data_IF_670876366468
#
_entry.id   IF_670876366468
#
_cell.length_a   1.000
_cell.length_b   1.000
_cell.length_c   1.000
_cell.angle_alpha   90.00
_cell.angle_beta   90.00
_cell.angle_gamma   90.00
#
_symmetry.space_group_name_H-M   'P 1'
#
loop_
_entity.id
_entity.type
_entity.pdbx_description
1 polymer ?
2 non-polymer ?
3 non-polymer ?
4 water ?
#
# COMPACT_ATOMS: atom_id res chain seq x y z
N UNK A 1 18.02 -0.93 -5.27
CA UNK A 1 17.45 -0.94 -3.94
C UNK A 1 17.57 0.38 -3.19
N UNK A 2 16.60 0.62 -2.31
CA UNK A 2 16.38 1.89 -1.64
C UNK A 2 16.16 1.60 -0.16
N UNK A 3 16.53 2.56 0.70
CA UNK A 3 16.31 2.41 2.12
C UNK A 3 14.98 3.06 2.52
N UNK A 4 14.08 2.28 3.15
CA UNK A 4 12.84 2.89 3.57
C UNK A 4 13.10 3.72 4.84
N UNK A 5 12.22 4.71 5.18
CA UNK A 5 11.05 5.06 4.38
C UNK A 5 11.38 5.74 3.05
N UNK A 6 10.53 5.53 2.05
CA UNK A 6 10.73 6.08 0.73
C UNK A 6 9.42 6.69 0.25
N UNK A 7 9.52 7.86 -0.37
CA UNK A 7 8.37 8.50 -0.96
C UNK A 7 8.49 8.47 -2.48
N UNK A 8 7.57 7.77 -3.16
CA UNK A 8 7.47 7.74 -4.60
C UNK A 8 6.57 8.90 -5.03
N UNK A 9 7.07 9.89 -5.80
CA UNK A 9 6.19 10.93 -6.32
C UNK A 9 5.20 10.36 -7.32
N UNK A 10 3.97 10.89 -7.30
CA UNK A 10 2.92 10.53 -8.24
C UNK A 10 2.44 11.84 -8.86
N UNK A 11 3.20 12.43 -9.79
CA UNK A 11 2.94 13.79 -10.24
C UNK A 11 1.58 13.95 -10.91
N UNK A 12 0.76 14.91 -10.48
CA UNK A 12 -0.59 15.02 -11.01
C UNK A 12 -1.50 13.92 -10.49
N UNK A 13 -1.05 13.19 -9.46
CA UNK A 13 -1.89 12.21 -8.81
C UNK A 13 -2.02 10.93 -9.63
N UNK A 14 -3.01 10.13 -9.23
CA UNK A 14 -3.27 8.85 -9.88
C UNK A 14 -4.46 8.99 -10.82
N UNK A 15 -4.61 7.97 -11.67
CA UNK A 15 -5.64 7.96 -12.71
C UNK A 15 -5.97 6.50 -12.97
N UNK A 16 -7.22 6.15 -13.34
CA UNK A 16 -7.50 4.76 -13.71
C UNK A 16 -6.56 4.24 -14.78
N UNK A 17 -6.21 2.97 -14.62
CA UNK A 17 -5.29 2.18 -15.44
C UNK A 17 -3.83 2.39 -15.02
N UNK A 18 -3.58 3.19 -13.99
CA UNK A 18 -2.23 3.29 -13.45
C UNK A 18 -1.96 2.08 -12.55
N UNK A 19 -0.86 1.38 -12.83
CA UNK A 19 -0.46 0.19 -12.10
C UNK A 19 0.86 0.47 -11.40
N UNK A 20 0.83 0.45 -10.07
CA UNK A 20 1.98 0.73 -9.23
C UNK A 20 2.50 -0.59 -8.73
N UNK A 21 3.80 -0.83 -8.97
CA UNK A 21 4.47 -2.06 -8.58
C UNK A 21 5.57 -1.76 -7.56
N UNK A 22 5.44 -2.38 -6.37
CA UNK A 22 6.43 -2.32 -5.31
C UNK A 22 7.04 -3.70 -5.15
N UNK A 23 8.35 -3.77 -5.34
CA UNK A 23 9.11 -5.00 -5.17
C UNK A 23 10.02 -4.84 -3.95
N UNK A 24 10.08 -5.89 -3.13
CA UNK A 24 11.01 -5.90 -2.03
C UNK A 24 11.06 -7.27 -1.37
N UNK A 25 11.67 -7.30 -0.19
CA UNK A 25 11.76 -8.50 0.61
C UNK A 25 11.35 -8.13 2.04
N UNK A 26 10.48 -8.95 2.63
CA UNK A 26 10.09 -8.70 4.01
C UNK A 26 11.28 -9.07 4.91
N UNK A 27 11.57 -8.22 5.89
CA UNK A 27 12.66 -8.49 6.80
C UNK A 27 12.33 -9.73 7.64
N UNK A 28 13.34 -10.44 8.18
CA UNK A 28 13.08 -11.47 9.17
C UNK A 28 12.47 -10.81 10.40
N UNK A 29 11.52 -11.49 11.06
CA UNK A 29 10.91 -10.97 12.28
C UNK A 29 10.17 -9.65 12.03
N UNK A 30 9.60 -9.50 10.84
CA UNK A 30 8.85 -8.30 10.51
C UNK A 30 7.65 -8.12 11.45
N UNK A 31 7.31 -6.86 11.75
CA UNK A 31 6.11 -6.54 12.52
C UNK A 31 5.02 -5.89 11.66
N UNK A 32 5.43 -5.03 10.72
CA UNK A 32 4.47 -4.21 9.97
C UNK A 32 5.07 -3.75 8.66
N UNK A 33 4.20 -3.46 7.70
CA UNK A 33 4.51 -2.80 6.45
C UNK A 33 3.43 -1.73 6.25
N UNK A 34 3.77 -0.58 5.65
CA UNK A 34 2.74 0.38 5.29
C UNK A 34 3.01 1.00 3.92
N UNK A 35 1.93 1.09 3.13
CA UNK A 35 1.87 1.95 1.97
C UNK A 35 0.88 3.07 2.30
N UNK A 36 1.25 4.32 1.99
CA UNK A 36 0.42 5.49 2.26
C UNK A 36 0.27 6.34 1.01
N UNK A 37 -0.87 6.25 0.33
CA UNK A 37 -1.19 7.13 -0.78
C UNK A 37 -1.68 8.44 -0.20
N UNK A 38 -0.93 9.53 -0.41
CA UNK A 38 -1.19 10.79 0.28
C UNK A 38 -1.76 11.85 -0.66
N UNK A 39 -2.72 12.61 -0.13
CA UNK A 39 -3.20 13.85 -0.71
C UNK A 39 -2.89 14.95 0.30
N UNK A 40 -1.71 15.58 0.14
CA UNK A 40 -1.19 16.46 1.17
C UNK A 40 -1.03 15.69 2.48
N UNK A 41 -1.62 16.19 3.57
CA UNK A 41 -1.54 15.51 4.85
C UNK A 41 -2.55 14.36 4.94
N UNK A 42 -3.52 14.31 4.03
CA UNK A 42 -4.51 13.25 4.10
C UNK A 42 -3.93 11.97 3.52
N UNK A 43 -4.31 10.83 4.09
CA UNK A 43 -3.96 9.55 3.53
C UNK A 43 -5.17 8.95 2.84
N UNK A 44 -5.18 9.02 1.51
CA UNK A 44 -6.31 8.49 0.74
C UNK A 44 -6.44 6.98 0.97
N UNK A 45 -5.32 6.29 1.01
CA UNK A 45 -5.33 4.83 1.11
C UNK A 45 -4.08 4.38 1.85
N UNK A 46 -4.28 3.86 3.06
CA UNK A 46 -3.26 3.26 3.89
C UNK A 46 -3.47 1.75 3.83
N UNK A 47 -2.43 1.02 3.44
CA UNK A 47 -2.44 -0.42 3.32
C UNK A 47 -1.40 -0.94 4.29
N UNK A 48 -1.83 -1.67 5.32
CA UNK A 48 -0.99 -1.90 6.49
C UNK A 48 -1.04 -3.36 6.93
N UNK A 49 -0.22 -4.25 6.31
CA UNK A 49 0.01 -5.60 6.84
C UNK A 49 0.59 -5.54 8.24
N UNK A 50 -0.07 -6.23 9.16
CA UNK A 50 0.36 -6.39 10.54
C UNK A 50 0.60 -7.86 10.82
N UNK A 51 1.83 -8.18 11.24
CA UNK A 51 2.26 -9.56 11.39
C UNK A 51 1.89 -10.10 12.78
N UNK A 52 1.61 -9.23 13.75
CA UNK A 52 1.27 -9.68 15.09
C UNK A 52 0.35 -8.66 15.76
N UNK A 53 -0.90 -8.63 15.32
CA UNK A 53 -1.93 -7.94 16.05
C UNK A 53 -2.73 -8.97 16.85
N UNK A 54 -2.57 -8.94 18.18
CA UNK A 54 -3.22 -9.92 19.03
C UNK A 54 -2.83 -11.33 18.57
N UNK A 55 -1.55 -11.49 18.17
CA UNK A 55 -1.00 -12.78 17.79
C UNK A 55 -1.67 -13.35 16.52
N UNK A 56 -2.19 -12.44 15.69
CA UNK A 56 -2.86 -12.76 14.43
C UNK A 56 -2.22 -11.91 13.34
N UNK A 57 -2.19 -12.43 12.11
CA UNK A 57 -1.75 -11.63 10.97
C UNK A 57 -3.00 -11.07 10.30
N UNK A 58 -2.99 -9.77 9.98
CA UNK A 58 -4.14 -9.11 9.39
C UNK A 58 -3.66 -7.97 8.49
N UNK A 59 -4.42 -7.69 7.44
CA UNK A 59 -4.23 -6.49 6.64
C UNK A 59 -5.25 -5.44 7.09
N UNK A 60 -4.78 -4.28 7.52
CA UNK A 60 -5.64 -3.16 7.85
C UNK A 60 -5.54 -2.09 6.76
N UNK A 61 -6.68 -1.66 6.25
CA UNK A 61 -6.74 -0.56 5.30
C UNK A 61 -7.59 0.57 5.86
N UNK A 62 -7.19 1.82 5.61
CA UNK A 62 -7.95 2.96 6.13
C UNK A 62 -7.59 4.21 5.35
N UNK A 63 -8.26 5.31 5.72
CA UNK A 63 -8.08 6.65 5.20
C UNK A 63 -7.91 7.58 6.40
N UNK A 64 -7.03 8.59 6.28
CA UNK A 64 -6.81 9.60 7.30
C UNK A 64 -7.20 10.95 6.72
N UNK A 65 -8.19 11.60 7.34
CA UNK A 65 -8.71 12.89 6.91
C UNK A 65 -8.57 13.87 8.06
N UNK A 66 -7.98 15.04 7.80
CA UNK A 66 -7.80 16.06 8.83
C UNK A 66 -7.13 15.45 10.07
N UNK A 67 -6.19 14.53 9.81
CA UNK A 67 -5.34 13.93 10.82
C UNK A 67 -6.10 12.91 11.68
N UNK A 68 -7.29 12.47 11.25
CA UNK A 68 -8.06 11.44 11.95
C UNK A 68 -8.24 10.20 11.08
N UNK A 69 -7.94 9.03 11.65
CA UNK A 69 -8.21 7.75 10.99
C UNK A 69 -9.72 7.45 10.97
N UNK A 70 -10.19 6.91 9.83
CA UNK A 70 -11.59 6.58 9.67
C UNK A 70 -11.85 5.11 10.00
N UNK A 71 -12.86 4.56 9.33
CA UNK A 71 -13.28 3.18 9.50
C UNK A 71 -12.30 2.20 8.86
N UNK A 72 -11.76 1.27 9.66
CA UNK A 72 -10.84 0.27 9.13
C UNK A 72 -11.58 -0.78 8.29
N UNK A 73 -10.97 -1.18 7.17
CA UNK A 73 -11.37 -2.37 6.44
C UNK A 73 -10.29 -3.41 6.66
N UNK A 74 -10.66 -4.59 7.14
CA UNK A 74 -9.70 -5.60 7.55
C UNK A 74 -9.85 -6.85 6.67
N UNK A 75 -8.71 -7.51 6.41
CA UNK A 75 -8.64 -8.74 5.62
C UNK A 75 -7.70 -9.71 6.37
N UNK A 76 -8.14 -10.96 6.58
CA UNK A 76 -7.30 -11.97 7.22
C UNK A 76 -6.43 -12.72 6.21
N UNK A 77 -6.82 -12.69 4.94
CA UNK A 77 -5.97 -13.27 3.90
C UNK A 77 -4.66 -12.49 3.92
N UNK A 78 -3.55 -13.21 4.07
CA UNK A 78 -2.29 -12.57 4.42
C UNK A 78 -1.17 -13.21 3.61
N UNK A 79 -0.83 -12.62 2.44
CA UNK A 79 0.12 -13.27 1.52
C UNK A 79 1.61 -13.06 1.76
N UNK A 80 1.96 -12.30 2.80
CA UNK A 80 3.34 -11.97 3.10
C UNK A 80 3.93 -12.99 4.08
N UNK A 81 5.23 -13.20 3.97
CA UNK A 81 5.96 -14.04 4.90
C UNK A 81 7.28 -13.35 5.24
N UNK A 82 7.65 -13.36 6.52
CA UNK A 82 8.93 -12.84 6.96
C UNK A 82 10.07 -13.49 6.15
N UNK A 83 10.98 -12.65 5.66
CA UNK A 83 12.16 -13.11 4.95
C UNK A 83 11.98 -13.30 3.45
N UNK A 84 10.74 -13.20 2.93
CA UNK A 84 10.46 -13.58 1.56
C UNK A 84 10.27 -12.38 0.65
N UNK A 85 10.70 -12.51 -0.62
CA UNK A 85 10.47 -11.50 -1.65
C UNK A 85 8.98 -11.38 -1.97
N UNK A 86 8.53 -10.15 -2.16
CA UNK A 86 7.16 -9.89 -2.53
C UNK A 86 7.07 -8.89 -3.66
N UNK A 87 5.88 -8.87 -4.26
CA UNK A 87 5.48 -7.86 -5.24
C UNK A 87 4.07 -7.42 -4.84
N UNK A 88 3.92 -6.12 -4.54
CA UNK A 88 2.60 -5.54 -4.32
C UNK A 88 2.29 -4.72 -5.58
N UNK A 89 1.15 -5.00 -6.18
CA UNK A 89 0.66 -4.19 -7.28
C UNK A 89 -0.63 -3.53 -6.88
N UNK A 90 -0.68 -2.20 -7.03
CA UNK A 90 -1.86 -1.42 -6.79
C UNK A 90 -2.32 -0.88 -8.14
N UNK A 91 -3.48 -1.36 -8.58
CA UNK A 91 -4.11 -0.93 -9.80
C UNK A 91 -5.16 0.11 -9.46
N UNK A 92 -5.03 1.30 -10.01
CA UNK A 92 -6.01 2.34 -9.80
C UNK A 92 -7.16 2.09 -10.79
N UNK A 93 -8.36 1.92 -10.24
CA UNK A 93 -9.57 1.75 -11.03
C UNK A 93 -10.47 2.96 -10.77
N UNK A 94 -11.55 3.15 -11.57
CA UNK A 94 -12.38 4.34 -11.41
C UNK A 94 -12.97 4.54 -10.01
N UNK A 95 -13.38 3.44 -9.36
CA UNK A 95 -14.01 3.54 -8.05
C UNK A 95 -13.24 2.90 -6.90
N UNK A 96 -12.11 2.25 -7.17
CA UNK A 96 -11.36 1.63 -6.08
C UNK A 96 -9.89 1.49 -6.45
N UNK A 97 -9.09 1.24 -5.43
CA UNK A 97 -7.76 0.67 -5.60
C UNK A 97 -7.90 -0.84 -5.51
N UNK A 98 -7.31 -1.56 -6.47
CA UNK A 98 -7.23 -3.01 -6.43
C UNK A 98 -5.81 -3.40 -6.09
N UNK A 99 -5.64 -4.28 -5.10
CA UNK A 99 -4.32 -4.74 -4.69
C UNK A 99 -4.17 -6.22 -5.00
N UNK A 100 -3.06 -6.57 -5.64
CA UNK A 100 -2.65 -7.94 -5.83
C UNK A 100 -1.25 -8.11 -5.23
N UNK A 101 -1.02 -9.25 -4.59
CA UNK A 101 0.29 -9.55 -4.04
C UNK A 101 0.78 -10.85 -4.66
N UNK A 102 2.00 -10.82 -5.22
CA UNK A 102 2.61 -11.99 -5.83
C UNK A 102 1.64 -12.58 -6.86
N UNK A 103 1.04 -11.68 -7.66
CA UNK A 103 0.17 -12.03 -8.78
C UNK A 103 -1.16 -12.66 -8.37
N UNK A 104 -1.55 -12.56 -7.09
CA UNK A 104 -2.86 -13.02 -6.63
C UNK A 104 -3.66 -11.83 -6.11
N UNK A 105 -4.91 -11.72 -6.55
CA UNK A 105 -5.80 -10.68 -6.08
C UNK A 105 -5.94 -10.76 -4.57
N UNK A 106 -5.85 -9.61 -3.88
CA UNK A 106 -5.93 -9.57 -2.44
C UNK A 106 -7.19 -8.83 -1.98
N UNK A 107 -7.35 -7.57 -2.40
CA UNK A 107 -8.48 -6.78 -1.94
C UNK A 107 -8.76 -5.62 -2.88
N UNK A 108 -9.94 -5.03 -2.72
CA UNK A 108 -10.28 -3.74 -3.29
C UNK A 108 -10.60 -2.78 -2.15
N UNK A 109 -10.33 -1.49 -2.36
CA UNK A 109 -10.59 -0.44 -1.41
C UNK A 109 -11.25 0.72 -2.15
N UNK A 110 -12.52 0.97 -1.87
CA UNK A 110 -13.25 2.02 -2.55
C UNK A 110 -12.66 3.39 -2.25
N UNK A 111 -12.66 4.26 -3.27
CA UNK A 111 -12.15 5.62 -3.12
C UNK A 111 -13.01 6.42 -2.14
N UNK A 112 -12.44 6.82 -1.00
CA UNK A 112 -13.07 7.73 -0.08
C UNK A 112 -12.66 9.17 -0.42
N UNK A 113 -11.37 9.34 -0.68
CA UNK A 113 -10.84 10.56 -1.28
C UNK A 113 -11.10 10.52 -2.78
N UNK A 114 -11.86 11.52 -3.26
CA UNK A 114 -12.38 11.52 -4.62
C UNK A 114 -11.39 12.17 -5.59
N UNK A 115 -10.51 13.05 -5.09
CA UNK A 115 -9.61 13.81 -5.95
C UNK A 115 -8.36 13.00 -6.27
N UNK A 116 -8.49 12.05 -7.21
CA UNK A 116 -7.40 11.14 -7.54
C UNK A 116 -6.21 11.94 -8.06
N UNK A 117 -6.46 13.04 -8.79
CA UNK A 117 -5.38 13.80 -9.39
C UNK A 117 -4.66 14.67 -8.37
N UNK A 118 -4.99 14.54 -7.08
CA UNK A 118 -4.26 15.21 -6.00
C UNK A 118 -3.58 14.23 -5.05
N UNK A 119 -3.68 12.92 -5.35
CA UNK A 119 -3.01 11.90 -4.55
C UNK A 119 -1.60 11.74 -5.13
N UNK A 120 -0.68 12.61 -4.66
CA UNK A 120 0.52 12.89 -5.43
C UNK A 120 1.77 12.31 -4.79
N UNK A 121 1.64 11.50 -3.75
CA UNK A 121 2.79 10.84 -3.15
C UNK A 121 2.39 9.47 -2.63
N UNK A 122 3.27 8.48 -2.77
CA UNK A 122 3.14 7.17 -2.16
C UNK A 122 4.30 6.95 -1.18
N UNK A 123 3.98 6.87 0.11
CA UNK A 123 4.95 6.52 1.13
C UNK A 123 5.04 5.01 1.28
N UNK A 124 6.26 4.50 1.38
CA UNK A 124 6.54 3.09 1.59
C UNK A 124 7.41 2.99 2.85
N UNK A 125 6.92 2.24 3.84
CA UNK A 125 7.61 2.16 5.11
C UNK A 125 7.41 0.80 5.76
N UNK A 126 8.19 0.56 6.83
CA UNK A 126 8.04 -0.64 7.63
C UNK A 126 9.16 -1.63 7.38
N UNK A 127 8.88 -2.89 7.68
CA UNK A 127 9.93 -3.88 7.90
C UNK A 127 10.24 -4.61 6.60
N UNK A 128 10.75 -3.85 5.63
CA UNK A 128 11.08 -4.37 4.32
C UNK A 128 12.43 -3.82 3.87
N UNK A 129 13.01 -4.60 2.96
CA UNK A 129 14.06 -4.15 2.06
C UNK A 129 13.41 -3.82 0.73
N UNK A 130 13.45 -2.56 0.32
CA UNK A 130 12.79 -2.09 -0.88
C UNK A 130 13.71 -2.25 -2.08
N UNK A 131 13.29 -3.03 -3.08
CA UNK A 131 14.04 -3.21 -4.31
C UNK A 131 13.70 -2.15 -5.35
N UNK A 132 12.39 -1.92 -5.55
CA UNK A 132 11.87 -1.11 -6.65
C UNK A 132 10.51 -0.51 -6.28
N UNK A 133 10.22 0.72 -6.76
CA UNK A 133 8.88 1.26 -6.73
C UNK A 133 8.68 2.07 -8.01
N UNK A 134 7.75 1.63 -8.85
CA UNK A 134 7.52 2.26 -10.15
C UNK A 134 6.06 2.11 -10.54
N UNK A 135 5.70 2.71 -11.68
CA UNK A 135 4.37 2.54 -12.19
C UNK A 135 4.38 2.61 -13.70
N UNK A 136 3.29 2.12 -14.29
CA UNK A 136 3.06 2.19 -15.71
C UNK A 136 1.54 2.33 -15.92
N UNK A 137 1.15 2.62 -17.16
CA UNK A 137 -0.26 2.61 -17.54
C UNK A 137 -0.55 1.32 -18.29
N UNK A 138 -1.63 0.62 -17.91
CA UNK A 138 -2.00 -0.63 -18.56
C UNK A 138 -2.91 -0.36 -19.77
X LIG B 1 -7.59 3.72 14.98
X LIG B 1 -6.17 5.25 15.31
X LIG B 1 -4.03 4.21 14.36
X LIG B 1 -5.50 4.23 14.72
X LIG B 1 -6.44 3.25 14.51
X LIG B 1 -8.92 3.07 15.03
X LIG B 1 -9.85 3.66 16.07
X LIG B 1 -9.62 3.13 13.74
X LIG B 1 -2.73 3.10 11.08
X LIG B 1 1.55 3.57 11.12
X LIG B 1 4.01 3.91 10.96
X LIG B 1 4.32 1.48 9.68
X LIG B 1 3.06 1.89 10.07
X LIG B 1 0.41 2.87 11.45
X LIG B 1 -0.92 2.63 15.54
X LIG B 1 -1.27 3.51 14.46
X LIG B 1 -2.07 2.91 13.43
X LIG B 1 -3.53 2.84 13.87
X LIG B 1 -10.76 4.51 15.36
X LIG B 1 -10.79 4.07 13.99
X LIG B 1 -8.97 3.73 12.74
X LIG B 1 -7.45 4.92 15.46
X LIG B 1 -4.32 2.32 12.79
X LIG B 1 -4.18 3.06 11.56
X LIG B 1 -5.10 2.39 10.53
X LIG B 1 -6.46 2.49 10.95
X LIG B 1 -2.31 1.77 10.77
X LIG B 1 -1.86 3.73 12.18
X LIG B 1 -0.49 3.79 11.73
X LIG B 1 0.01 4.99 11.63
X LIG B 1 1.26 4.88 11.27
X LIG B 1 2.90 3.10 10.71
X LIG B 1 5.26 3.51 10.56
X LIG B 1 5.43 2.30 9.93
X LIG B 1 7.05 1.80 9.46
X LIG B 1 4.38 0.26 9.05
X LIG B 1 1.98 1.08 9.82
X LIG B 1 -3.46 4.50 15.25
X LIG B 1 -3.84 4.97 13.60
X LIG B 1 -6.29 2.27 14.07
X LIG B 1 -8.78 2.00 15.28
X LIG B 1 -10.39 2.87 16.58
X LIG B 1 -9.28 4.23 16.80
X LIG B 1 -10.07 2.16 13.55
X LIG B 1 -2.67 3.73 10.18
X LIG B 1 3.88 4.87 11.45
X LIG B 1 0.28 1.80 11.45
X LIG B 1 -0.29 3.15 16.22
X LIG B 1 -0.39 1.80 15.15
X LIG B 1 -1.79 2.31 16.03
X LIG B 1 -1.71 1.90 13.24
X LIG B 1 -3.59 2.14 14.72
X LIG B 1 -10.73 4.93 13.33
X LIG B 1 -11.73 3.55 13.80
X LIG B 1 -4.53 4.09 11.71
X LIG B 1 -4.82 1.34 10.42
X LIG B 1 -4.98 2.88 9.56
X LIG B 1 -6.56 2.06 11.82
X LIG B 1 -1.56 1.53 11.32
X LIG B 1 -2.27 4.72 12.33
X LIG B 1 6.11 4.13 10.76
X LIG C 1 0.62 -0.69 12.55
X LIG C 1 1.68 0.22 13.26
X LIG C 1 2.46 0.90 13.74
#
# INVERSE_FOLDING_TARGET
PLIVPYNLPLPGGVVPRMLITILGTVKPNANRIALDFQRGNDVAFHFNPRFNENNRRVIVCNTKLDNNWGREERQSVFPFESGKPFKIQVLVEPDHFKVAVNDAHLLQYNHRVKKLNEISKLGISGDIDLTSASYTMI
A1H2R N1 N3 C4 C5 C6 C7 C8 C10 C13 C15 C17 C20 C21 C22 C1 O1 C2 C3 O2 C9 F1 N2 O3 C11 C12 O4 O5 C14 N4 N5 N6 C16 C18 C19 CL1 F2 F3 H7 H6 H8 H9 H10 H11 H14 H19 H22 H24 H2 H3 H1 H4 H5 H12 H13 H15 H16 H17 H18 H20 H21 H23
SCN S C N
#
